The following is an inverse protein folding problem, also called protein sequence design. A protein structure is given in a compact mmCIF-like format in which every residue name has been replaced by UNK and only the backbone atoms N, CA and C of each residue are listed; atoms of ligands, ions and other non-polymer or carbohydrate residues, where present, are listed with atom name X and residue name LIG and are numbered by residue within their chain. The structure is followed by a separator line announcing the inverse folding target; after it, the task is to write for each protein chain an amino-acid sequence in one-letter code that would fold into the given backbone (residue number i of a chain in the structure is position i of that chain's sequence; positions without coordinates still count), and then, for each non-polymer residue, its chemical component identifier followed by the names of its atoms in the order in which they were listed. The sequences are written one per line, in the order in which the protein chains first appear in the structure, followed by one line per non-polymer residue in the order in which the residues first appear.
data_IF_837904043804
#
_entry.id   IF_837904043804
#
_cell.length_a   1.000
_cell.length_b   1.000
_cell.length_c   1.000
_cell.angle_alpha   90.00
_cell.angle_beta   90.00
_cell.angle_gamma   90.00
#
_symmetry.space_group_name_H-M   'P 1'
#
loop_
_entity.id
_entity.type
_entity.pdbx_description
1 polymer ?
#
# COMPACT_ATOMS: atom_id res chain seq x y z
N UNK A 1 -12.55 11.83 -30.44
CA UNK A 1 -13.81 10.77 -29.40
C UNK A 1 -12.64 9.86 -29.09
N UNK A 2 -12.58 9.13 -27.97
CA UNK A 2 -11.59 8.26 -27.42
C UNK A 2 -12.85 6.68 -27.91
N UNK A 3 -12.60 6.03 -28.97
CA UNK A 3 -12.67 4.51 -28.33
C UNK A 3 -13.30 3.83 -27.50
N UNK A 4 -13.87 3.22 -26.88
CA UNK A 4 -14.47 2.48 -26.25
C UNK A 4 -13.59 0.87 -25.96
N UNK A 5 -13.43 0.45 -24.78
CA UNK A 5 -12.47 -0.52 -24.55
C UNK A 5 -13.45 -2.24 -25.41
N UNK A 6 -14.92 -1.88 -25.54
CA UNK A 6 -15.36 -2.90 -25.92
C UNK A 6 -15.91 -3.14 -27.56
N UNK A 7 -14.66 -1.61 -28.27
CA UNK A 7 -14.90 -1.47 -29.71
C UNK A 7 -13.30 -1.97 -30.34
N UNK A 8 -12.37 -3.28 -29.50
CA UNK A 8 -11.64 -3.68 -29.74
C UNK A 8 -11.62 -5.47 -29.51
N UNK A 9 -12.87 -5.54 -29.06
CA UNK A 9 -13.37 -7.29 -28.76
C UNK A 9 -14.32 -7.46 -29.68
N UNK A 10 -13.82 -8.82 -30.02
CA UNK A 10 -14.70 -9.54 -30.78
C UNK A 10 -16.07 -9.82 -30.48
N UNK A 11 -16.12 -9.69 -28.93
CA UNK A 11 -17.24 -10.37 -27.89
C UNK A 11 -17.29 -9.38 -27.20
N UNK A 12 -18.55 -9.36 -27.04
CA UNK A 12 -19.22 -8.35 -25.32
C UNK A 12 -18.48 -8.90 -24.35
N UNK A 13 -17.92 -7.37 -23.86
CA UNK A 13 -16.98 -7.54 -22.47
C UNK A 13 -17.86 -8.28 -21.28
N UNK A 14 -19.00 -8.32 -20.99
CA UNK A 14 -19.34 -8.83 -20.21
C UNK A 14 -19.44 -10.99 -21.04
N UNK A 15 -19.34 -11.36 -21.51
CA UNK A 15 -19.14 -12.47 -22.23
C UNK A 15 -17.78 -12.89 -21.35
N UNK A 16 -17.06 -12.10 -22.29
CA UNK A 16 -15.31 -12.26 -21.81
C UNK A 16 -15.34 -12.89 -20.60
N UNK A 17 -15.80 -11.48 -19.31
CA UNK A 17 -15.32 -11.71 -18.14
C UNK A 17 -16.32 -12.87 -17.38
N UNK A 18 -17.28 -13.36 -18.28
CA UNK A 18 -18.10 -14.51 -17.42
C UNK A 18 -17.59 -15.67 -17.99
N UNK A 19 -16.66 -15.95 -18.52
CA UNK A 19 -15.63 -17.35 -19.60
C UNK A 19 -14.90 -17.82 -18.01
N UNK A 20 -14.86 -19.05 -17.97
CA UNK A 20 -14.53 -20.00 -17.25
C UNK A 20 -12.84 -19.44 -16.65
N UNK A 21 -12.23 -19.43 -18.07
CA UNK A 21 -10.81 -18.67 -18.02
C UNK A 21 -10.22 -17.77 -17.01
N UNK A 22 -11.14 -16.53 -17.70
CA UNK A 22 -11.10 -15.04 -16.86
C UNK A 22 -11.41 -15.75 -15.74
N UNK A 23 -13.00 -16.05 -15.44
CA UNK A 23 -12.89 -16.18 -14.02
C UNK A 23 -11.96 -16.80 -13.37
N UNK A 24 -10.80 -17.86 -13.80
CA UNK A 24 -10.28 -18.76 -13.09
C UNK A 24 -9.02 -17.26 -12.71
N UNK A 25 -8.42 -17.29 -13.69
CA UNK A 25 -8.10 -16.30 -13.42
C UNK A 25 -7.71 -15.24 -12.41
N UNK A 26 -9.19 -14.45 -12.66
CA UNK A 26 -9.44 -13.38 -11.73
C UNK A 26 -10.04 -14.15 -10.16
N UNK A 27 -9.96 -14.92 -10.02
CA UNK A 27 -9.38 -15.80 -8.40
C UNK A 27 -8.58 -15.92 -7.78
N UNK A 28 -7.85 -16.08 -9.12
CA UNK A 28 -6.23 -16.16 -8.52
C UNK A 28 -5.36 -15.70 -8.78
N UNK A 29 -5.89 -14.15 -8.77
CA UNK A 29 -5.00 -13.10 -8.71
C UNK A 29 -6.10 -12.14 -7.42
N UNK A 30 -6.54 -12.52 -6.71
CA UNK A 30 -8.27 -11.98 -5.93
C UNK A 30 -6.93 -11.52 -4.67
N UNK A 31 -6.86 -10.02 -4.12
CA UNK A 31 -6.37 -10.28 -3.04
C UNK A 31 -7.31 -10.57 -1.75
N UNK A 32 -6.65 -11.06 -1.14
CA UNK A 32 -7.52 -11.22 0.23
C UNK A 32 -8.02 -13.29 0.33
N UNK A 33 -7.48 -13.95 -0.88
CA UNK A 33 -7.59 -15.08 -1.05
C UNK A 33 -6.64 -16.03 -0.30
N UNK A 34 -5.48 -15.07 0.44
CA UNK A 34 -5.07 -16.08 1.12
C UNK A 34 -4.12 -14.74 2.24
N UNK A 35 -3.94 -15.32 3.47
CA UNK A 35 -3.98 -14.85 4.51
C UNK A 35 -2.32 -14.41 4.99
N UNK A 36 -1.82 -13.10 4.56
CA UNK A 36 -0.40 -13.49 4.59
C UNK A 36 0.12 -13.63 5.68
N UNK A 37 1.35 -14.45 5.86
CA UNK A 37 1.93 -14.57 6.72
C UNK A 37 2.92 -13.61 7.43
N UNK A 38 3.70 -12.94 7.03
CA UNK A 38 4.57 -11.76 7.21
C UNK A 38 3.36 -10.33 7.99
N UNK A 39 3.94 -9.40 8.53
CA UNK A 39 2.97 -8.38 8.74
C UNK A 39 3.13 -7.73 7.78
N UNK A 40 1.74 -7.01 7.30
CA UNK A 40 0.88 -6.28 6.31
C UNK A 40 0.97 -4.66 6.86
N UNK A 41 1.55 -3.65 6.13
CA UNK A 41 1.25 -2.62 5.97
C UNK A 41 0.39 -1.68 5.00
N UNK A 42 -0.75 -1.48 5.05
CA UNK A 42 -1.64 -0.76 4.61
C UNK A 42 -1.60 0.56 4.47
N UNK A 43 -1.77 1.26 2.99
CA UNK A 43 -1.68 2.50 2.88
C UNK A 43 -3.04 3.22 2.28
N UNK A 44 -3.98 3.61 2.38
CA UNK A 44 -5.10 3.99 1.08
C UNK A 44 -5.59 5.44 1.39
N UNK A 45 -5.77 6.21 0.16
CA UNK A 45 -6.35 7.37 0.47
C UNK A 45 -7.64 6.95 0.11
N UNK A 46 -8.45 7.50 1.38
CA UNK A 46 -9.77 7.60 1.49
C UNK A 46 -10.64 8.35 -0.14
N UNK A 47 -10.64 9.24 -0.73
CA UNK A 47 -10.68 9.56 -1.94
C UNK A 47 -9.74 9.33 -2.95
N UNK A 48 -9.21 7.68 -3.07
CA UNK A 48 -8.82 7.10 -3.97
C UNK A 48 -10.06 7.13 -4.97
N UNK A 49 -9.34 7.52 -6.75
CA UNK A 49 -10.67 7.75 -8.10
C UNK A 49 -10.31 6.29 -8.65
N UNK A 50 -9.39 5.39 -8.21
CA UNK A 50 -9.12 4.08 -8.43
C UNK A 50 -9.39 2.76 -7.78
N UNK A 51 -9.30 3.11 -6.67
CA UNK A 51 -9.73 1.49 -5.98
C UNK A 51 -10.10 2.15 -4.64
N UNK A 52 -11.71 1.34 -4.35
CA UNK A 52 -12.18 1.92 -3.23
C UNK A 52 -11.87 1.67 -2.10
N UNK A 53 -11.96 2.72 -1.12
CA UNK A 53 -11.52 2.67 0.24
C UNK A 53 -12.22 1.56 1.07
N UNK A 54 -13.81 1.25 0.22
CA UNK A 54 -14.54 0.13 1.19
C UNK A 54 -13.72 -0.88 0.70
N UNK A 55 -13.55 -1.51 -0.03
CA UNK A 55 -12.73 -2.61 -0.75
C UNK A 55 -11.39 -2.95 -0.07
N UNK A 56 -10.56 -1.56 0.34
CA UNK A 56 -9.55 -2.03 1.06
C UNK A 56 -9.69 -2.07 2.49
N UNK A 57 -10.87 -1.61 2.97
CA UNK A 57 -11.13 -1.64 4.58
C UNK A 57 -11.62 -2.97 4.63
N UNK A 58 -12.34 -3.58 3.72
CA UNK A 58 -13.15 -5.40 3.65
C UNK A 58 -11.52 -6.02 3.87
N UNK A 59 -10.64 -5.90 2.89
CA UNK A 59 -9.25 -6.58 2.84
C UNK A 59 -8.67 -6.50 4.08
N UNK A 60 -8.54 -5.51 4.84
CA UNK A 60 -7.56 -5.39 5.83
C UNK A 60 -8.39 -6.58 7.30
N UNK A 61 -9.84 -6.00 7.23
CA UNK A 61 -10.81 -7.01 8.07
C UNK A 61 -10.40 -8.37 7.81
N UNK A 62 -10.19 -8.76 6.31
CA UNK A 62 -10.24 -10.48 6.46
C UNK A 62 -9.01 -10.63 6.70
N UNK A 63 -7.95 -9.77 6.69
CA UNK A 63 -6.63 -10.02 6.91
C UNK A 63 -6.60 -10.62 8.09
N UNK A 64 -6.70 -9.55 8.90
CA UNK A 64 -6.88 -9.45 10.37
C UNK A 64 -7.65 -10.42 11.23
N UNK A 65 -8.89 -10.84 10.54
CA UNK A 65 -9.54 -11.66 11.20
C UNK A 65 -8.53 -13.17 11.09
N UNK A 66 -8.31 -13.32 9.99
CA UNK A 66 -7.21 -14.73 10.05
C UNK A 66 -5.94 -14.74 10.34
N UNK A 67 -5.34 -13.53 11.09
CA UNK A 67 -4.58 -13.95 12.12
C UNK A 67 -3.55 -12.83 11.67
N UNK A 68 -3.98 -11.98 10.76
CA UNK A 68 -2.31 -11.19 9.96
C UNK A 68 -2.21 -10.07 11.03
N UNK A 69 -1.05 -10.33 11.25
CA UNK A 69 -0.46 -8.62 11.90
C UNK A 69 -0.55 -7.34 10.76
N UNK A 70 -1.67 -6.46 11.07
CA UNK A 70 -1.96 -5.62 10.06
C UNK A 70 -2.19 -4.05 10.43
N UNK A 71 -1.17 -3.31 10.16
CA UNK A 71 -1.07 -1.58 10.39
C UNK A 71 -1.44 -1.22 8.99
N UNK A 72 -3.00 -0.33 9.26
CA UNK A 72 -3.88 -0.12 8.44
C UNK A 72 -3.87 1.53 8.70
N UNK A 73 -3.35 2.18 7.85
CA UNK A 73 -3.58 3.79 7.33
C UNK A 73 -3.95 4.48 6.16
N UNK A 74 -5.26 4.78 6.82
CA UNK A 74 -6.35 5.73 6.40
C UNK A 74 -5.70 7.39 6.11
N UNK A 75 -5.05 7.48 4.72
CA UNK A 75 -5.01 8.89 4.31
C UNK A 75 -6.17 9.56 3.98
N UNK A 76 -6.49 11.01 4.58
CA UNK A 76 -8.55 11.73 4.30
C UNK A 76 -7.86 12.86 2.98
N UNK A 77 -6.92 13.14 3.48
CA UNK A 77 -5.91 14.19 2.38
C UNK A 77 -5.98 14.08 1.20
N UNK A 78 -4.74 13.07 0.55
CA UNK A 78 -4.08 12.48 -0.19
C UNK A 78 -5.11 11.94 -1.14
N UNK A 79 -4.67 11.50 -2.39
CA UNK A 79 -5.60 11.16 -3.68
C UNK A 79 -4.56 9.70 -4.23
N UNK A 80 -4.97 9.02 -5.17
CA UNK A 80 -3.77 7.78 -5.41
C UNK A 80 -2.74 8.16 -5.82
N UNK A 81 -2.51 9.32 -6.44
CA UNK A 81 -0.90 9.45 -7.08
C UNK A 81 -0.13 10.38 -6.14
N UNK A 82 -0.62 10.97 -4.93
CA UNK A 82 0.19 11.32 -4.31
C UNK A 82 0.29 10.84 -2.55
N UNK A 83 -0.05 10.16 -2.56
CA UNK A 83 -0.24 9.08 -1.18
C UNK A 83 1.10 8.15 -1.67
N UNK A 84 1.37 7.62 -3.07
CA UNK A 84 2.36 6.97 -2.80
C UNK A 84 3.87 7.87 -2.61
N UNK A 85 4.32 9.05 -3.08
CA UNK A 85 5.40 9.87 -2.43
C UNK A 85 5.62 10.23 -1.07
N UNK A 86 4.07 11.07 -0.67
CA UNK A 86 4.13 11.13 1.09
C UNK A 86 4.00 10.03 1.98
N UNK A 87 3.35 9.16 1.71
CA UNK A 87 3.57 7.75 2.62
C UNK A 87 5.15 6.92 2.32
N UNK A 88 6.01 7.02 1.50
CA UNK A 88 6.95 6.73 1.50
C UNK A 88 8.01 6.55 2.74
N UNK A 89 8.20 7.82 3.09
CA UNK A 89 9.18 7.80 4.53
C UNK A 89 8.52 6.74 5.57
N UNK A 90 7.23 6.78 5.62
CA UNK A 90 6.41 6.05 6.67
C UNK A 90 6.28 4.98 6.33
N UNK A 91 6.48 4.46 5.27
CA UNK A 91 6.75 3.32 5.06
C UNK A 91 8.34 2.30 4.90
N UNK A 92 9.21 3.69 4.62
CA UNK A 92 10.53 2.64 4.91
C UNK A 92 10.84 2.35 5.99
N UNK A 93 10.38 3.80 7.01
CA UNK A 93 10.37 3.11 8.57
C UNK A 93 9.88 2.24 9.17
N UNK A 94 8.75 2.20 8.83
CA UNK A 94 7.82 0.66 8.84
C UNK A 94 8.58 -0.32 8.60
N UNK A 95 9.27 -0.51 7.37
CA UNK A 95 10.01 -1.93 6.88
C UNK A 95 11.53 -1.39 8.14
N UNK A 96 12.00 -0.76 7.81
CA UNK A 96 13.02 -0.91 8.81
C UNK A 96 12.74 -1.16 9.80
N UNK A 97 11.45 -1.04 11.18
CA UNK A 97 11.12 -1.39 12.38
C UNK A 97 11.12 -2.80 12.30
N UNK A 98 10.44 -3.97 11.10
CA UNK A 98 10.20 -4.63 10.74
C UNK A 98 11.60 -5.70 10.71
N UNK A 99 12.47 -5.29 9.71
CA UNK A 99 13.91 -6.13 9.94
C UNK A 99 14.31 -5.47 10.45
N UNK A 100 14.51 -4.57 11.85
CA UNK A 100 15.13 -4.71 13.25
C UNK A 100 14.26 -5.40 14.24
N UNK A 101 13.13 -6.47 13.95
CA UNK A 101 12.52 -7.10 14.97
C UNK A 101 11.74 -6.21 15.69
N UNK A 102 11.41 -4.81 16.09
CA UNK A 102 10.61 -4.27 16.58
C UNK A 102 9.28 -5.51 16.86
N UNK A 103 8.55 -5.11 17.99
CA UNK A 103 7.19 -5.78 18.04
C UNK A 103 6.50 -4.99 17.15
N UNK A 104 5.59 -5.12 16.92
CA UNK A 104 4.31 -4.34 15.93
C UNK A 104 3.29 -4.38 17.40
N UNK A 105 2.51 -3.48 17.50
CA UNK A 105 1.83 -3.06 17.79
C UNK A 105 0.17 -3.88 17.06
N UNK A 106 -0.40 -5.37 17.95
CA UNK A 106 -0.89 -6.01 17.20
C UNK A 106 -2.71 -5.98 17.46
N UNK A 107 -2.79 -4.55 16.52
CA UNK A 107 -3.93 -4.33 16.47
C UNK A 107 -3.97 -3.86 15.02
N UNK A 108 -5.47 -3.84 14.27
CA UNK A 108 -5.53 -3.22 13.08
C UNK A 108 -6.01 -2.09 13.40
N UNK A 109 -5.07 -1.06 13.33
CA UNK A 109 -5.04 0.33 13.80
C UNK A 109 -5.68 0.98 12.16
N UNK A 110 -6.69 1.73 12.51
CA UNK A 110 -7.50 2.72 11.63
C UNK A 110 -7.31 3.87 11.87
N UNK A 111 -5.84 4.37 11.19
CA UNK A 111 -5.65 5.80 11.73
C UNK A 111 -6.22 6.89 10.12
N UNK A 112 -7.00 8.03 10.74
CA UNK A 112 -7.61 8.72 9.39
C UNK A 112 -6.37 9.65 9.47
N UNK A 113 -5.14 10.04 9.91
CA UNK A 113 -4.46 10.86 9.90
C UNK A 113 -3.82 11.21 8.60
N UNK A 114 -4.25 11.85 8.28
CA UNK A 114 -3.06 12.36 6.57
C UNK A 114 -1.45 11.83 6.55
N UNK A 115 -1.31 11.68 5.84
CA UNK A 115 0.43 11.30 6.04
C UNK A 115 1.22 12.04 5.93
N UNK A 116 0.89 13.19 5.44
CA UNK A 116 1.76 14.38 6.06
C UNK A 116 1.49 14.73 7.16
N UNK A 117 0.95 14.54 7.95
CA UNK A 117 0.86 15.21 9.11
C UNK A 117 1.40 14.20 10.27
N UNK A 118 1.34 13.16 10.03
CA UNK A 118 2.69 11.79 10.69
C UNK A 118 4.02 12.40 10.75
N UNK A 119 3.97 12.43 12.17
CA UNK A 119 5.67 12.51 12.70
C UNK A 119 6.69 11.98 12.10
N UNK A 120 6.48 10.92 11.49
CA UNK A 120 7.54 9.92 11.34
C UNK A 120 7.45 9.83 9.69
N UNK A 121 6.76 10.61 8.50
CA UNK A 121 7.00 11.19 7.74
C UNK A 121 8.30 12.00 7.92
N UNK A 122 7.84 13.02 8.68
CA UNK A 122 9.14 14.45 8.53
C UNK A 122 10.34 13.67 8.90
N UNK A 123 10.15 12.71 9.69
CA UNK A 123 11.78 11.86 10.12
C UNK A 123 12.37 11.24 9.48
N UNK A 124 11.33 10.75 8.15
CA UNK A 124 11.58 9.77 7.23
C UNK A 124 12.52 11.25 6.05
N UNK A 125 11.37 11.99 5.57
CA UNK A 125 11.98 12.97 4.88
C UNK A 125 13.39 13.68 4.99
N UNK A 126 13.66 14.08 6.56
CA UNK A 126 15.13 14.38 7.01
C UNK A 126 16.34 13.21 6.81
N UNK A 127 15.54 11.93 6.96
CA UNK A 127 16.10 10.95 6.33
C UNK A 127 17.11 10.52 5.15
N UNK A 128 15.83 10.82 4.39
CA UNK A 128 16.24 10.85 2.90
C UNK A 128 16.68 11.98 2.36
N UNK A 129 16.59 13.53 2.69
CA UNK A 129 17.33 14.13 2.60
C UNK A 129 18.96 13.82 3.03
N UNK A 130 19.17 13.61 4.04
CA UNK A 130 20.32 13.27 4.28
C UNK A 130 21.60 12.25 3.55
N UNK A 131 20.22 11.11 3.25
CA UNK A 131 20.83 10.01 2.38
C UNK A 131 21.32 10.77 0.83
N UNK A 132 20.27 11.76 0.51
CA UNK A 132 20.45 12.26 -0.98
C UNK A 132 21.75 13.53 -1.14
N UNK A 133 22.33 13.85 0.09
CA UNK A 133 22.77 15.08 0.74
C UNK A 133 24.48 14.73 0.67
N UNK A 134 24.60 12.93 0.79
CA UNK A 134 25.75 12.15 1.02
C UNK A 134 25.78 11.74 -0.20
N UNK A 135 24.62 10.83 -1.31
CA UNK A 135 25.20 10.55 -2.92
C UNK A 135 25.54 11.67 -3.45
N UNK A 136 25.30 13.33 -3.27
CA UNK A 136 25.24 13.74 -4.10
C UNK A 136 27.33 14.40 -3.79
N UNK A 137 27.58 14.39 -2.94
CA UNK A 137 28.78 14.76 -2.38
C UNK A 137 29.50 13.69 -2.35
N UNK A 138 29.22 12.71 -2.81
CA UNK A 138 30.20 11.40 -3.00
C UNK A 138 30.43 10.52 -1.51
N UNK A 139 29.62 11.83 -0.32
CA UNK A 139 30.16 10.63 1.19
C UNK A 139 29.65 9.21 1.55
N UNK A 140 29.86 8.59 1.95
CA UNK A 140 29.88 7.09 2.33
C UNK A 140 28.61 6.83 2.85
N UNK A 141 27.55 6.06 2.76
CA UNK A 141 26.46 5.58 3.36
C UNK A 141 26.94 4.96 4.12
N UNK A 142 26.59 4.98 5.52
CA UNK A 142 26.86 4.10 6.53
C UNK A 142 25.66 3.37 6.78
N UNK A 143 25.64 2.26 6.56
CA UNK A 143 24.95 1.37 6.39
C UNK A 143 25.24 0.54 8.06
N UNK A 144 23.91 1.01 9.28
CA UNK A 144 23.65 0.69 10.56
C UNK A 144 23.92 -1.00 10.40
N UNK A 145 24.65 -1.75 10.97
CA UNK A 145 23.96 -3.21 10.71
C UNK A 145 22.70 -3.20 11.70
N UNK A 146 21.81 -4.32 10.55
CA UNK A 146 20.86 -4.29 11.29
C UNK A 146 20.66 -5.43 12.21
#
# INVERSE_FOLDING_TARGET
AGKNMGDYLDEPLEDILSSPEVTHVFESIKLGAAVPAPPVLIVQAVHDYLIDVHDIDALAHAYSAGGASVSYHRDAFNEHMLLHPLSAPMTLRWLTDRFARRPLEDHLIRTIWPTMFNPMTYAGMVRLGIIAAKVITGRKIHRRPL
#
